data_IF_521458005203
#
_entry.id   IF_521458005203
#
_cell.length_a   1.000
_cell.length_b   1.000
_cell.length_c   1.000
_cell.angle_alpha   90.00
_cell.angle_beta   90.00
_cell.angle_gamma   90.00
#
_symmetry.space_group_name_H-M   'P 1'
#
loop_
_entity.id
_entity.type
_entity.pdbx_description
1 polymer ?
#
# COMPACT_ATOMS: atom_id res chain seq x y z
N UNK A 1 -67.83 53.10 -42.12
CA UNK A 1 -69.03 52.55 -42.50
C UNK A 1 -68.53 51.11 -43.13
N UNK A 2 -69.17 50.17 -42.37
CA UNK A 2 -68.96 48.54 -42.25
C UNK A 2 -68.42 47.78 -43.78
N UNK A 3 -67.95 46.59 -43.25
CA UNK A 3 -67.59 45.01 -43.66
C UNK A 3 -66.89 44.95 -44.91
N UNK A 4 -66.38 43.94 -45.42
CA UNK A 4 -65.23 43.44 -45.02
C UNK A 4 -64.39 42.52 -45.96
N UNK A 5 -63.36 41.76 -46.11
CA UNK A 5 -62.79 40.60 -46.67
C UNK A 5 -61.87 40.30 -46.07
N UNK A 6 -61.61 39.13 -44.96
CA UNK A 6 -61.13 37.69 -45.18
C UNK A 6 -59.83 37.58 -45.92
N UNK A 7 -58.97 37.05 -44.88
CA UNK A 7 -57.70 36.01 -45.66
C UNK A 7 -57.55 35.25 -43.94
N UNK A 8 -58.09 33.94 -44.45
CA UNK A 8 -57.91 33.12 -43.18
C UNK A 8 -56.35 32.38 -42.72
N UNK A 9 -55.82 32.75 -41.75
CA UNK A 9 -54.37 32.11 -41.49
C UNK A 9 -54.88 31.01 -40.49
N UNK A 10 -54.48 29.78 -40.53
CA UNK A 10 -55.12 28.72 -39.43
C UNK A 10 -54.15 28.68 -38.66
N UNK A 11 -54.65 28.70 -37.03
CA UNK A 11 -54.00 27.76 -35.83
C UNK A 11 -53.73 26.43 -35.90
N UNK A 12 -52.38 26.28 -35.27
CA UNK A 12 -52.14 25.23 -35.20
C UNK A 12 -51.29 24.96 -33.68
N UNK A 13 -51.88 25.19 -32.81
CA UNK A 13 -51.70 25.12 -31.45
C UNK A 13 -50.72 23.20 -31.23
N UNK A 14 -49.71 23.89 -31.00
CA UNK A 14 -48.72 22.19 -30.97
C UNK A 14 -47.30 22.54 -29.33
N UNK A 15 -48.44 21.34 -28.97
CA UNK A 15 -47.86 20.97 -27.67
C UNK A 15 -46.60 21.54 -27.57
N UNK A 16 -45.89 22.08 -25.84
CA UNK A 16 -45.07 21.81 -25.39
C UNK A 16 -44.61 20.02 -24.93
N UNK A 17 -44.36 19.59 -25.60
CA UNK A 17 -42.90 18.38 -24.92
C UNK A 17 -42.02 18.77 -24.40
N UNK A 18 -41.60 18.71 -22.98
CA UNK A 18 -40.08 18.17 -22.76
C UNK A 18 -39.65 17.30 -22.75
N UNK A 19 -38.46 17.54 -24.05
CA UNK A 19 -37.58 16.45 -24.07
C UNK A 19 -36.72 16.70 -23.46
N UNK A 20 -36.28 16.09 -22.42
CA UNK A 20 -35.27 15.68 -21.77
C UNK A 20 -34.10 15.77 -22.76
N UNK A 21 -33.01 16.61 -22.76
CA UNK A 21 -31.58 16.22 -23.37
C UNK A 21 -31.33 14.43 -23.12
N UNK A 22 -31.38 13.91 -24.18
CA UNK A 22 -30.54 12.58 -24.17
C UNK A 22 -28.66 12.73 -23.80
N UNK A 23 -28.96 13.05 -22.55
CA UNK A 23 -27.16 12.79 -22.27
C UNK A 23 -26.55 11.51 -22.90
N UNK A 24 -26.35 11.56 -23.65
CA UNK A 24 -25.33 10.45 -24.62
C UNK A 24 -23.82 10.69 -23.70
N UNK A 25 -24.07 9.83 -22.59
CA UNK A 25 -22.46 9.53 -21.86
C UNK A 25 -21.54 8.95 -23.06
N UNK A 26 -21.30 8.82 -23.57
CA UNK A 26 -20.31 8.47 -24.58
C UNK A 26 -18.92 8.50 -23.24
N UNK A 27 -18.31 7.68 -22.89
CA UNK A 27 -17.42 6.91 -22.17
C UNK A 27 -16.45 7.97 -22.68
N UNK A 28 -16.13 8.71 -21.68
CA UNK A 28 -14.53 9.42 -22.13
C UNK A 28 -13.86 8.30 -22.25
N UNK A 29 -12.39 8.56 -23.30
CA UNK A 29 -11.86 7.56 -23.85
C UNK A 29 -11.04 7.75 -22.01
N UNK A 30 -11.28 5.93 -21.71
CA UNK A 30 -10.16 5.94 -20.34
C UNK A 30 -8.53 6.61 -20.93
N UNK A 31 -7.50 7.19 -19.44
CA UNK A 31 -6.60 7.68 -20.14
C UNK A 31 -5.68 6.46 -20.37
N UNK A 32 -4.69 6.44 -21.38
CA UNK A 32 -3.84 5.52 -21.40
C UNK A 32 -3.43 4.92 -20.24
N UNK A 33 -3.55 3.71 -20.06
CA UNK A 33 -2.94 3.07 -19.03
C UNK A 33 -1.80 3.19 -18.80
N UNK A 34 -1.56 3.72 -17.76
CA UNK A 34 -0.03 3.41 -17.52
C UNK A 34 0.42 2.15 -17.45
N UNK A 35 1.41 2.37 -18.40
CA UNK A 35 2.12 0.66 -18.77
C UNK A 35 2.36 0.51 -17.42
N UNK A 36 2.09 -0.87 -16.61
CA UNK A 36 2.74 -0.97 -15.85
C UNK A 36 3.71 -1.49 -16.47
N UNK A 37 4.91 -0.93 -16.07
CA UNK A 37 6.32 -1.10 -16.38
C UNK A 37 6.60 -2.41 -15.66
N UNK A 38 7.16 -3.35 -16.58
CA UNK A 38 7.18 -5.09 -16.57
C UNK A 38 8.19 -4.98 -15.89
N UNK A 39 8.02 -5.44 -14.36
CA UNK A 39 8.97 -5.78 -13.12
C UNK A 39 10.06 -5.77 -13.54
N UNK A 40 11.06 -4.90 -13.67
CA UNK A 40 12.92 -5.10 -13.93
C UNK A 40 13.25 -5.86 -13.59
N UNK A 41 13.45 -6.69 -14.91
CA UNK A 41 14.24 -7.88 -14.53
C UNK A 41 15.13 -7.76 -13.54
N UNK A 42 15.10 -8.86 -12.45
CA UNK A 42 15.60 -9.05 -11.22
C UNK A 42 14.98 -8.47 -9.89
N UNK A 43 14.07 -8.13 -10.45
CA UNK A 43 13.38 -7.46 -8.86
C UNK A 43 13.61 -6.38 -8.57
N UNK A 44 14.57 -5.44 -9.51
CA UNK A 44 14.49 -4.00 -9.47
C UNK A 44 13.37 -3.01 -9.30
N UNK A 45 13.57 -2.23 -8.72
CA UNK A 45 12.26 -0.95 -8.19
C UNK A 45 12.76 0.73 -8.39
N UNK A 46 11.68 1.26 -9.35
CA UNK A 46 12.30 2.15 -9.88
C UNK A 46 12.34 3.12 -8.51
N UNK A 47 13.17 4.18 -9.02
CA UNK A 47 13.26 4.97 -8.02
C UNK A 47 12.22 5.50 -7.62
N UNK A 48 12.02 5.95 -6.48
CA UNK A 48 11.35 6.96 -5.91
C UNK A 48 11.88 8.40 -5.71
N UNK A 49 10.82 9.62 -5.41
CA UNK A 49 11.69 11.10 -5.37
C UNK A 49 12.38 11.62 -4.46
N UNK A 50 13.46 12.32 -4.28
CA UNK A 50 14.71 12.52 -3.23
C UNK A 50 13.36 13.28 -2.37
N UNK A 51 13.87 12.92 -0.72
CA UNK A 51 13.34 13.85 0.57
C UNK A 51 14.64 14.80 0.14
N UNK A 52 14.06 16.28 0.03
CA UNK A 52 14.87 17.42 0.31
C UNK A 52 14.31 18.62 1.26
N UNK A 53 15.14 19.33 1.98
CA UNK A 53 14.58 20.07 2.93
C UNK A 53 15.67 21.39 2.84
N UNK A 54 15.11 22.53 2.44
CA UNK A 54 15.55 23.51 2.90
C UNK A 54 15.69 24.15 4.07
N UNK A 55 16.60 23.72 5.27
CA UNK A 55 16.71 25.12 6.44
C UNK A 55 16.58 26.05 7.27
N UNK A 56 16.07 26.45 7.91
CA UNK A 56 16.09 28.03 8.53
C UNK A 56 16.88 28.68 8.41
N UNK A 57 17.94 28.47 9.09
CA UNK A 57 19.37 28.75 8.65
C UNK A 57 20.64 28.49 7.31
N UNK A 58 19.94 28.00 5.89
CA UNK A 58 20.42 27.95 5.15
C UNK A 58 20.87 26.55 4.54
N UNK A 59 20.71 25.50 5.09
CA UNK A 59 21.53 23.96 4.61
C UNK A 59 20.48 23.71 3.65
N UNK A 60 20.69 22.75 2.75
CA UNK A 60 20.00 22.16 1.93
C UNK A 60 20.20 20.55 2.53
N UNK A 61 19.65 20.16 2.73
CA UNK A 61 19.57 18.33 3.01
C UNK A 61 18.63 17.71 1.86
N UNK A 62 19.20 16.67 1.26
CA UNK A 62 19.05 15.97 0.60
C UNK A 62 19.05 14.16 0.78
N UNK A 63 18.08 13.37 1.05
CA UNK A 63 18.29 11.96 1.05
C UNK A 63 17.22 11.32 -0.26
N UNK A 64 18.38 10.18 -0.32
CA UNK A 64 17.83 9.36 -1.76
C UNK A 64 18.10 7.91 -1.67
N UNK A 65 16.97 7.33 -2.49
CA UNK A 65 17.28 6.02 -2.73
C UNK A 65 18.04 5.61 -4.54
N UNK A 66 18.95 4.60 -4.50
CA UNK A 66 18.99 4.30 -5.69
C UNK A 66 19.53 2.73 -5.82
N UNK A 67 19.29 2.44 -6.82
CA UNK A 67 19.51 0.36 -7.28
C UNK A 67 18.87 -0.12 -6.32
N UNK A 68 17.82 0.08 -5.86
CA UNK A 68 16.90 -0.45 -4.84
C UNK A 68 16.44 -1.70 -5.80
N UNK A 69 16.51 -3.20 -4.89
CA UNK A 69 16.23 -4.40 -5.40
C UNK A 69 15.10 -5.26 -4.55
N UNK A 70 13.63 -5.48 -4.86
CA UNK A 70 13.22 -6.69 -3.63
C UNK A 70 12.80 -7.93 -4.73
N UNK A 71 12.89 -9.03 -4.09
CA UNK A 71 12.80 -10.39 -4.59
C UNK A 71 12.04 -11.14 -3.44
N UNK A 72 10.72 -11.54 -3.26
CA UNK A 72 10.30 -12.50 -3.01
C UNK A 72 10.76 -13.51 -2.92
N UNK A 73 11.25 -14.17 -1.69
CA UNK A 73 11.73 -15.69 -1.30
C UNK A 73 10.75 -16.16 -0.35
N UNK A 74 10.67 -17.83 -0.82
CA UNK A 74 10.41 -18.86 0.27
C UNK A 74 10.65 -18.42 1.50
N UNK A 75 9.38 -18.51 2.62
CA UNK A 75 9.65 -18.03 4.05
C UNK A 75 10.39 -19.30 4.91
N UNK A 76 11.07 -18.79 5.42
CA UNK A 76 12.24 -19.53 6.04
C UNK A 76 11.55 -20.45 7.28
N UNK A 77 10.47 -19.89 7.45
CA UNK A 77 9.34 -20.94 8.73
C UNK A 77 8.48 -22.03 7.73
N UNK A 78 8.29 -22.01 6.54
CA UNK A 78 7.67 -22.71 5.43
C UNK A 78 6.03 -22.22 5.52
N UNK A 79 5.49 -21.11 6.95
CA UNK A 79 4.34 -20.93 6.88
C UNK A 79 3.65 -20.13 5.63
N UNK A 80 2.32 -20.69 5.56
CA UNK A 80 1.55 -20.11 3.88
C UNK A 80 1.27 -18.49 4.47
N UNK A 81 1.54 -18.18 5.61
CA UNK A 81 0.71 -16.61 6.46
C UNK A 81 2.40 -16.24 6.45
N UNK A 82 3.45 -16.81 6.29
CA UNK A 82 4.50 -15.53 5.77
C UNK A 82 4.81 -15.20 4.74
N UNK A 83 5.81 -13.91 5.08
CA UNK A 83 6.14 -13.11 3.90
C UNK A 83 7.28 -12.80 3.90
N UNK A 84 8.33 -13.59 3.11
CA UNK A 84 9.60 -12.54 3.05
C UNK A 84 10.44 -12.58 1.75
N UNK A 85 11.39 -11.53 1.70
CA UNK A 85 12.06 -10.75 0.90
C UNK A 85 13.31 -10.28 0.82
N UNK A 86 13.99 -10.56 -0.12
CA UNK A 86 15.44 -10.24 -0.24
C UNK A 86 15.48 -9.00 -0.85
N UNK A 87 16.00 -7.74 -0.16
CA UNK A 87 16.27 -6.29 -0.54
C UNK A 87 17.30 -6.17 -0.36
N UNK A 88 17.52 -4.96 -1.09
CA UNK A 88 18.87 -4.00 -1.40
C UNK A 88 18.77 -2.49 -2.17
N UNK A 89 19.72 -2.11 -2.13
CA UNK A 89 19.82 -0.84 -2.44
C UNK A 89 20.56 0.20 -2.06
N UNK A 90 21.23 1.77 -2.41
CA UNK A 90 21.99 2.21 -1.82
C UNK A 90 21.06 3.72 -1.51
N UNK A 91 21.25 4.08 -0.18
CA UNK A 91 20.57 5.38 0.33
C UNK A 91 22.06 6.45 0.49
N UNK A 92 21.40 7.42 0.45
CA UNK A 92 22.77 8.65 0.25
C UNK A 92 21.66 10.39 1.08
N UNK A 93 22.66 10.06 2.13
CA UNK A 93 22.00 11.44 2.34
C UNK A 93 23.18 12.72 2.29
N UNK A 94 22.73 13.70 2.01
CA UNK A 94 23.86 14.87 1.73
C UNK A 94 23.76 16.29 2.02
N UNK A 95 24.51 17.18 2.47
CA UNK A 95 24.47 18.21 2.91
C UNK A 95 25.07 19.33 2.25
N UNK A 96 24.18 20.40 1.48
CA UNK A 96 25.06 21.49 0.68
C UNK A 96 24.15 22.65 1.25
N UNK A 97 24.59 23.77 0.49
CA UNK A 97 24.53 25.08 0.79
C UNK A 97 25.57 26.08 2.00
N UNK A 98 25.14 26.94 2.09
CA UNK A 98 26.08 27.91 3.05
C UNK A 98 25.44 28.42 4.17
N UNK A 99 25.27 27.94 5.19
CA UNK A 99 24.22 27.77 6.16
C UNK A 99 24.91 28.34 7.31
N UNK A 100 24.09 29.43 8.14
CA UNK A 100 25.10 30.15 9.33
C UNK A 100 25.22 29.57 10.37
N UNK A 101 25.24 27.98 10.59
CA UNK A 101 25.42 27.60 11.64
C UNK A 101 26.39 26.46 11.34
N UNK A 102 27.27 26.02 12.31
CA UNK A 102 28.10 25.31 12.25
C UNK A 102 27.31 23.68 12.39
N UNK A 103 27.80 22.71 11.62
CA UNK A 103 27.35 21.46 11.26
C UNK A 103 27.82 20.21 12.30
N UNK A 104 27.26 19.51 13.26
CA UNK A 104 28.27 18.84 14.33
C UNK A 104 28.38 17.40 13.76
N UNK A 105 27.49 17.03 12.39
CA UNK A 105 27.64 15.66 11.82
C UNK A 105 25.73 15.41 12.14
N UNK A 106 25.72 13.87 12.00
CA UNK A 106 24.17 13.93 12.18
C UNK A 106 24.23 11.87 11.94
N UNK A 107 23.09 11.62 11.13
CA UNK A 107 22.79 10.00 11.55
C UNK A 107 21.92 9.65 10.27
N UNK A 108 22.06 8.90 9.07
CA UNK A 108 21.34 8.31 8.31
C UNK A 108 20.79 7.20 8.51
N UNK A 109 19.78 6.52 9.09
CA UNK A 109 18.77 5.29 8.99
C UNK A 109 17.79 4.79 8.02
N UNK A 110 18.66 3.58 7.84
CA UNK A 110 17.64 2.86 6.39
C UNK A 110 16.97 1.89 7.07
N UNK A 111 15.97 1.40 6.58
CA UNK A 111 15.19 0.19 6.47
C UNK A 111 14.34 0.23 5.82
N UNK A 112 13.06 -0.83 6.17
CA UNK A 112 11.87 -1.06 5.35
C UNK A 112 10.75 -1.43 5.95
N UNK A 113 9.44 -0.20 5.59
CA UNK A 113 8.22 -1.03 6.54
C UNK A 113 7.53 -1.89 5.93
N UNK A 114 7.14 -2.47 6.13
CA UNK A 114 6.63 -3.59 5.51
C UNK A 114 4.69 -3.56 6.13
N UNK A 115 3.63 -3.73 5.58
CA UNK A 115 2.42 -3.72 5.88
C UNK A 115 1.70 -5.57 5.28
N UNK A 116 0.65 -5.74 5.96
CA UNK A 116 0.09 -6.63 5.17
C UNK A 116 -1.22 -5.90 5.57
N UNK A 117 -2.46 -5.98 4.69
CA UNK A 117 -3.78 -5.78 4.58
C UNK A 117 -4.16 -6.45 5.73
N UNK A 118 -4.23 -7.75 6.09
CA UNK A 118 -5.17 -8.24 6.95
C UNK A 118 -3.94 -9.66 7.42
N UNK A 119 -4.05 -9.48 8.94
CA UNK A 119 -3.65 -10.19 9.83
C UNK A 119 -4.30 -11.30 10.35
N UNK A 120 -4.34 -12.31 9.65
CA UNK A 120 -5.01 -13.71 10.71
C UNK A 120 -4.69 -14.05 11.84
N UNK A 121 -5.75 -14.23 12.63
CA UNK A 121 -6.20 -14.70 13.68
C UNK A 121 -6.05 -16.46 13.90
N UNK A 122 -6.26 -16.75 15.44
CA UNK A 122 -6.19 -18.10 15.40
C UNK A 122 -7.39 -18.66 14.60
N UNK A 123 -7.42 -19.60 14.01
CA UNK A 123 -8.43 -20.74 13.03
C UNK A 123 -9.30 -21.84 14.82
N UNK A 124 -10.10 -21.17 14.91
CA UNK A 124 -10.28 -22.23 16.04
C UNK A 124 -11.76 -23.00 14.76
N UNK A 125 -11.12 -24.70 15.14
CA UNK A 125 -11.97 -25.27 14.49
C UNK A 125 -13.16 -26.00 15.43
N UNK A 126 -14.39 -25.16 15.49
CA UNK A 126 -15.74 -25.76 16.36
C UNK A 126 -16.42 -27.02 15.83
N UNK A 127 -15.76 -28.50 16.41
CA UNK A 127 -16.42 -29.53 15.63
C UNK A 127 -17.23 -30.30 16.65
N UNK A 128 -18.60 -30.30 16.55
CA UNK A 128 -19.94 -30.67 17.74
C UNK A 128 -19.89 -32.53 17.02
N UNK A 129 -20.09 -33.18 17.93
CA UNK A 129 -20.38 -34.35 17.11
C UNK A 129 -21.66 -34.93 17.82
N UNK A 130 -23.02 -35.37 17.64
CA UNK A 130 -23.89 -35.09 18.40
C UNK A 130 -24.56 -37.15 17.99
N UNK A 131 -25.52 -37.37 19.20
CA UNK A 131 -26.12 -38.36 18.70
C UNK A 131 -27.35 -38.28 18.90
N UNK A 132 -28.62 -38.60 17.85
CA UNK A 132 -29.75 -38.07 18.40
C UNK A 132 -30.57 -39.41 17.87
N UNK A 133 -31.11 -40.60 18.87
CA UNK A 133 -32.15 -41.34 18.39
C UNK A 133 -33.32 -40.99 17.96
N UNK A 134 -33.41 -41.76 16.97
CA UNK A 134 -34.86 -41.42 16.34
C UNK A 134 -35.78 -42.92 16.91
N UNK A 135 -37.06 -42.28 17.44
CA UNK A 135 -38.13 -43.11 18.10
C UNK A 135 -39.52 -43.17 17.03
N UNK A 136 -39.80 -44.17 15.78
CA UNK A 136 -40.75 -44.24 15.34
C UNK A 136 -41.03 -45.17 15.43
N UNK A 137 -42.71 -45.46 15.02
CA UNK A 137 -43.32 -46.81 15.18
C UNK A 137 -42.90 -47.56 14.12
N UNK A 138 -42.25 -47.27 13.38
CA UNK A 138 -41.72 -48.32 12.24
C UNK A 138 -40.28 -48.37 11.90
N UNK A 139 -39.02 -47.80 13.13
CA UNK A 139 -38.22 -48.66 13.51
C UNK A 139 -37.91 -49.71 13.71
N UNK A 140 -37.53 -50.36 13.55
CA UNK A 140 -37.02 -51.88 14.01
C UNK A 140 -35.70 -51.19 14.36
N UNK A 141 -34.99 -51.50 15.31
CA UNK A 141 -33.75 -50.99 16.05
C UNK A 141 -33.48 -49.94 15.81
N UNK A 142 -33.13 -49.09 17.05
CA UNK A 142 -33.16 -47.88 16.84
C UNK A 142 -32.13 -47.02 16.39
N UNK A 143 -32.39 -46.34 15.53
CA UNK A 143 -30.98 -45.82 14.05
C UNK A 143 -30.82 -44.76 15.14
N UNK A 144 -29.44 -44.58 15.40
CA UNK A 144 -28.60 -43.58 16.04
C UNK A 144 -28.30 -42.30 15.06
N UNK A 145 -28.47 -41.41 14.48
CA UNK A 145 -28.00 -40.42 13.34
C UNK A 145 -27.00 -39.57 14.41
N UNK A 146 -25.82 -39.64 13.73
CA UNK A 146 -24.83 -38.82 14.31
C UNK A 146 -24.42 -37.76 13.31
N UNK A 147 -25.12 -36.73 13.66
CA UNK A 147 -24.89 -35.29 13.08
C UNK A 147 -23.29 -34.96 13.22
N UNK A 148 -22.34 -35.13 12.38
CA UNK A 148 -20.98 -34.58 12.39
C UNK A 148 -21.08 -32.89 12.04
N UNK A 149 -21.42 -32.05 12.77
CA UNK A 149 -20.75 -30.32 12.65
C UNK A 149 -19.95 -29.76 12.65
N UNK A 150 -19.20 -29.47 12.26
CA UNK A 150 -17.93 -28.38 12.11
C UNK A 150 -17.88 -26.89 11.67
N UNK A 151 -17.72 -25.98 12.47
CA UNK A 151 -17.64 -24.48 12.06
C UNK A 151 -16.50 -24.45 12.21
N UNK A 152 -15.53 -23.57 10.96
CA UNK A 152 -14.08 -23.12 11.17
C UNK A 152 -14.66 -21.44 11.48
N UNK A 153 -14.01 -21.01 12.68
CA UNK A 153 -13.96 -19.43 12.73
C UNK A 153 -12.73 -19.10 12.77
N UNK A 154 -12.49 -18.15 11.50
CA UNK A 154 -11.31 -17.38 11.60
C UNK A 154 -11.53 -15.92 11.93
N UNK A 155 -10.95 -15.44 12.67
CA UNK A 155 -10.32 -14.08 13.46
C UNK A 155 -9.78 -13.08 12.54
N UNK A 156 -10.16 -12.11 11.60
CA UNK A 156 -9.02 -11.49 10.68
C UNK A 156 -8.80 -10.08 11.79
N UNK A 157 -7.74 -9.49 11.76
CA UNK A 157 -7.14 -8.56 12.24
C UNK A 157 -6.99 -7.68 10.84
N UNK A 158 -6.84 -5.90 11.27
CA UNK A 158 -6.54 -5.10 10.51
C UNK A 158 -5.35 -5.02 9.93
N UNK A 159 -4.36 -5.17 9.36
CA UNK A 159 -2.99 -5.03 8.77
C UNK A 159 -2.62 -3.94 10.45
N UNK A 160 -1.26 -3.93 10.08
CA UNK A 160 -0.23 -3.34 11.03
C UNK A 160 0.60 -3.55 9.77
N UNK A 161 1.65 -1.74 10.02
CA UNK A 161 2.73 -1.59 9.24
C UNK A 161 3.97 -1.83 10.57
N UNK A 162 5.34 -2.81 10.05
CA UNK A 162 6.03 -3.04 11.15
C UNK A 162 7.32 -2.09 10.42
N UNK A 163 8.15 -1.93 10.90
CA UNK A 163 9.62 -1.17 10.36
C UNK A 163 10.45 -1.79 10.89
N UNK A 164 11.11 -2.31 10.01
CA UNK A 164 12.72 -2.92 9.84
C UNK A 164 13.79 -2.11 9.84
N UNK A 165 14.42 -1.68 11.05
CA UNK A 165 15.87 -1.12 10.65
C UNK A 165 16.88 -1.90 10.31
N UNK A 166 17.46 -1.13 8.88
CA UNK A 166 18.66 -2.18 8.56
C UNK A 166 19.99 -1.97 8.94
N UNK A 167 20.03 -0.45 8.89
CA UNK A 167 21.63 0.06 8.81
C UNK A 167 21.40 1.90 9.94
N UNK A 168 22.48 2.09 10.29
CA UNK A 168 22.62 3.45 10.56
C UNK A 168 23.95 3.86 10.07
N UNK A 169 23.98 5.11 10.44
CA UNK A 169 25.73 5.61 10.15
C UNK A 169 25.46 6.85 10.56
N UNK A 170 26.55 6.79 11.16
CA UNK A 170 26.81 8.68 11.73
C UNK A 170 27.67 9.06 10.71
N UNK A 171 27.77 10.22 10.51
CA UNK A 171 28.24 11.18 9.78
C UNK A 171 28.64 12.63 9.75
N UNK A 172 29.84 13.30 9.72
CA UNK A 172 30.51 14.03 10.35
C UNK A 172 30.85 15.12 8.76
N UNK A 173 31.18 15.12 7.78
CA UNK A 173 31.11 15.52 6.16
C UNK A 173 29.75 15.80 5.56
N UNK A 174 29.79 16.25 4.28
CA UNK A 174 28.45 16.24 3.48
C UNK A 174 27.81 15.42 2.78
N UNK A 175 28.51 14.43 3.07
CA UNK A 175 27.70 12.73 2.92
C UNK A 175 27.93 11.83 3.58
N UNK A 176 26.87 10.89 3.46
CA UNK A 176 26.71 9.86 4.15
C UNK A 176 26.18 8.69 2.86
N UNK A 177 26.24 7.23 2.85
CA UNK A 177 26.24 6.53 2.32
C UNK A 177 25.79 5.41 3.40
N UNK A 178 24.67 4.46 2.98
CA UNK A 178 24.58 3.34 3.63
C UNK A 178 23.98 2.37 2.32
N UNK A 179 24.72 1.06 2.02
CA UNK A 179 24.16 -0.04 1.12
C UNK A 179 23.66 -0.67 1.73
N UNK A 180 22.63 -1.70 0.66
CA UNK A 180 22.14 -3.05 1.68
C UNK A 180 22.31 -3.74 0.28
N UNK A 181 22.53 -5.00 1.09
CA UNK A 181 22.81 -6.30 -0.61
C UNK A 181 22.18 -7.26 0.55
N UNK A 182 21.08 -7.89 0.00
CA UNK A 182 20.60 -9.10 -0.21
C UNK A 182 20.29 -9.50 1.59
N UNK A 183 19.59 -8.29 2.09
CA UNK A 183 19.02 -8.33 3.68
C UNK A 183 17.65 -8.95 3.68
N UNK A 184 17.42 -9.60 4.43
CA UNK A 184 16.52 -10.84 4.99
C UNK A 184 14.99 -9.91 5.53
N UNK A 185 14.45 -9.54 4.94
CA UNK A 185 12.84 -8.81 5.65
C UNK A 185 11.77 -10.10 5.79
N UNK A 186 11.28 -10.67 7.15
CA UNK A 186 10.02 -11.16 6.99
C UNK A 186 8.98 -10.55 7.79
N UNK A 187 7.86 -10.68 7.69
CA UNK A 187 6.45 -10.59 8.25
C UNK A 187 5.53 -11.86 8.76
N UNK A 188 4.90 -12.35 9.59
CA UNK A 188 4.37 -12.96 9.78
C UNK A 188 2.60 -12.93 10.20
N UNK A 189 2.15 -14.18 9.75
CA UNK A 189 0.43 -13.66 9.83
C UNK A 189 -0.30 -12.92 8.74
N UNK A 190 0.71 -12.76 8.30
CA UNK A 190 -0.37 -11.90 6.60
C UNK A 190 -0.86 -13.07 6.23
N UNK A 191 -2.28 -12.51 5.71
CA UNK A 191 -3.14 -13.35 4.66
C UNK A 191 -3.34 -12.55 3.61
N UNK A 192 -2.83 -12.98 2.31
CA UNK A 192 -2.78 -12.19 1.45
C UNK A 192 -2.31 -11.38 0.94
N UNK A 193 -2.15 -9.83 0.34
CA UNK A 193 -1.27 -9.37 -0.29
C UNK A 193 -0.35 -8.46 0.90
N UNK A 194 0.99 -8.53 0.84
CA UNK A 194 1.93 -7.63 1.91
C UNK A 194 2.62 -6.74 0.93
N UNK A 195 2.57 -5.25 1.27
CA UNK A 195 3.51 -4.26 0.65
C UNK A 195 4.64 -3.62 1.74
N UNK A 196 5.76 -3.46 0.99
CA UNK A 196 7.20 -3.40 1.29
C UNK A 196 7.47 -2.29 0.55
N UNK A 197 8.20 -1.21 1.43
CA UNK A 197 8.31 0.23 1.00
C UNK A 197 10.05 0.61 1.98
N UNK A 198 10.44 0.80 1.37
CA UNK A 198 11.98 1.40 1.43
C UNK A 198 11.73 2.49 2.37
N UNK A 199 12.69 3.07 3.43
CA UNK A 199 12.86 4.15 3.91
C UNK A 199 14.19 4.72 4.14
N UNK A 200 14.66 5.88 4.39
CA UNK A 200 15.96 6.47 4.63
C UNK A 200 15.64 7.75 5.29
N UNK A 201 15.77 8.12 6.21
CA UNK A 201 15.77 8.94 7.61
C UNK A 201 17.23 9.68 7.58
N UNK A 202 17.70 10.82 6.90
CA UNK A 202 18.32 11.85 7.24
C UNK A 202 18.41 12.64 8.24
N UNK A 203 19.27 12.75 9.07
CA UNK A 203 19.56 13.81 10.37
C UNK A 203 20.71 14.76 10.34
N UNK A 204 20.36 16.10 9.86
CA UNK A 204 21.87 16.41 10.19
C UNK A 204 21.29 17.68 11.38
N UNK A 205 22.63 17.27 12.44
CA UNK A 205 22.67 18.30 13.64
C UNK A 205 23.26 19.40 13.36
N UNK A 206 23.21 20.76 14.20
CA UNK A 206 23.99 21.28 14.37
C UNK A 206 24.42 21.30 16.14
N UNK A 207 24.24 22.99 16.82
CA UNK A 207 24.76 22.94 18.28
C UNK A 207 23.05 22.78 19.03
N UNK A 208 22.30 23.57 17.98
CA UNK A 208 21.18 23.63 18.88
C UNK A 208 20.04 23.21 17.87
N UNK A 209 19.96 22.27 16.74
CA UNK A 209 19.05 22.34 15.89
C UNK A 209 18.87 21.05 15.69
N UNK A 210 18.32 20.11 15.03
CA UNK A 210 18.40 18.98 14.45
C UNK A 210 17.53 18.85 13.27
N UNK A 211 17.80 18.78 11.96
CA UNK A 211 16.98 18.62 10.71
C UNK A 211 16.89 17.49 10.03
N UNK A 212 15.82 16.81 10.10
CA UNK A 212 15.67 15.94 10.10
C UNK A 212 14.62 15.77 8.23
N UNK A 213 14.64 14.62 7.72
CA UNK A 213 14.44 15.07 6.60
C UNK A 213 14.32 13.24 5.80
N UNK A 214 13.30 12.73 5.23
CA UNK A 214 12.87 11.19 4.93
C UNK A 214 12.65 11.02 3.15
N UNK A 215 13.45 10.27 3.15
CA UNK A 215 13.12 9.40 1.78
C UNK A 215 11.86 7.87 1.59
N UNK A 216 11.06 8.45 1.25
CA UNK A 216 9.72 6.93 1.17
C UNK A 216 9.92 6.36 -0.54
N UNK A 217 10.41 5.49 -0.57
CA UNK A 217 10.51 4.55 -1.45
C UNK A 217 9.28 3.90 -2.35
N UNK A 218 9.60 3.36 -3.65
CA UNK A 218 8.07 3.00 -3.90
C UNK A 218 7.68 2.09 -3.32
N UNK A 219 6.13 2.00 -2.80
CA UNK A 219 5.47 1.01 -2.54
C UNK A 219 5.12 0.03 -3.43
N UNK A 220 5.33 -1.13 -3.52
CA UNK A 220 4.85 -2.57 -4.53
C UNK A 220 4.20 -3.38 -3.83
N UNK A 221 3.18 -3.68 -4.34
CA UNK A 221 2.09 -5.08 -3.68
C UNK A 221 3.44 -6.22 -4.31
N UNK A 222 3.71 -7.14 -3.36
CA UNK A 222 4.49 -8.42 -4.05
C UNK A 222 3.55 -9.65 -3.51
#
# INVERSE_FOLDING_TARGET
MRIPACVAAAVTLSAVLCAAPAAGAEPAPLPPAVADGAPPPNGAIAAAAPGVLSTPDGWELTVAGADETRVAVAPLTTALTSREYLVGGTFTGTVAGAGSTTLSGGSLVVGYRIGCGIIGGPVELLGSVGATPTFGSNAVIGAVQFPVNGQIKVNLRPGTVTTVPVGQKDYKGDEVRVTVTGFRVRVDGCVGQSFIQSYATFKSSSTDTDDIVTYAGQVTVV
#
